data_IF_454827674796
#
_entry.id   IF_454827674796
#
_cell.length_a   1.000
_cell.length_b   1.000
_cell.length_c   1.000
_cell.angle_alpha   90.00
_cell.angle_beta   90.00
_cell.angle_gamma   90.00
#
_symmetry.space_group_name_H-M   'P 1'
#
loop_
_entity.id
_entity.type
_entity.pdbx_description
1 polymer ?
#
# COMPACT_ATOMS: atom_id res chain seq x y z
N UNK A 1 42.85 -71.96 5.08
CA UNK A 1 43.00 -70.74 5.10
C UNK A 1 41.94 -69.94 6.11
N UNK A 2 42.34 -69.03 6.54
CA UNK A 2 41.78 -68.09 7.74
C UNK A 2 40.46 -67.41 7.64
N UNK A 3 39.45 -67.20 7.96
CA UNK A 3 38.73 -66.47 8.06
C UNK A 3 38.96 -65.15 8.42
N UNK A 4 38.52 -63.97 7.95
CA UNK A 4 37.99 -63.02 8.54
C UNK A 4 36.86 -62.29 7.98
N UNK A 5 35.90 -61.94 8.20
CA UNK A 5 34.76 -60.87 8.25
C UNK A 5 35.19 -59.14 8.44
N UNK A 6 34.93 -58.49 7.42
CA UNK A 6 34.68 -56.95 8.18
C UNK A 6 33.50 -56.18 7.17
N UNK A 7 32.49 -56.02 6.97
CA UNK A 7 31.54 -55.10 6.99
C UNK A 7 31.80 -53.82 7.84
N UNK A 8 31.64 -53.02 8.04
CA UNK A 8 31.03 -52.24 8.58
C UNK A 8 30.31 -50.41 7.46
N UNK A 9 29.34 -50.19 7.72
CA UNK A 9 28.85 -48.90 7.55
C UNK A 9 29.72 -47.80 7.05
N UNK A 10 28.91 -47.58 5.41
CA UNK A 10 29.21 -45.58 5.32
C UNK A 10 27.62 -45.60 5.82
N UNK A 11 27.48 -44.76 6.69
CA UNK A 11 26.38 -43.70 6.89
C UNK A 11 26.53 -43.09 7.93
N UNK A 12 26.54 -41.54 7.15
CA UNK A 12 26.83 -39.94 7.71
C UNK A 12 27.92 -39.60 6.36
N UNK A 13 26.87 -38.55 5.74
CA UNK A 13 26.68 -37.61 6.74
C UNK A 13 25.47 -36.70 5.40
N UNK A 14 24.26 -36.93 5.82
CA UNK A 14 23.21 -35.89 5.40
C UNK A 14 23.37 -34.47 5.84
N UNK A 15 24.52 -33.78 5.92
CA UNK A 15 24.81 -32.20 6.43
C UNK A 15 23.80 -31.61 5.73
N UNK A 16 22.66 -31.40 5.67
CA UNK A 16 21.84 -30.02 5.08
C UNK A 16 22.51 -29.30 5.40
N UNK A 17 22.99 -28.64 4.23
CA UNK A 17 23.47 -27.19 4.79
C UNK A 17 22.30 -26.04 4.12
N UNK A 18 22.01 -25.93 5.80
CA UNK A 18 21.46 -24.85 6.50
C UNK A 18 22.16 -24.34 8.24
N UNK A 19 23.24 -24.12 7.88
CA UNK A 19 23.75 -23.89 9.01
C UNK A 19 24.27 -22.18 9.03
N UNK A 20 23.72 -21.24 7.94
CA UNK A 20 24.26 -20.04 7.80
C UNK A 20 23.41 -18.61 7.76
N UNK A 21 22.35 -19.38 7.56
CA UNK A 21 21.02 -18.90 6.82
C UNK A 21 20.01 -18.70 7.86
N UNK A 22 20.24 -17.27 8.70
CA UNK A 22 18.60 -16.97 9.59
C UNK A 22 17.80 -17.29 8.99
N UNK A 23 16.97 -18.44 8.59
CA UNK A 23 15.72 -18.48 7.88
C UNK A 23 14.66 -17.72 8.83
N UNK A 24 14.47 -16.65 8.33
CA UNK A 24 13.14 -15.99 9.12
C UNK A 24 12.49 -16.02 8.37
N UNK A 25 11.35 -17.48 8.92
CA UNK A 25 10.12 -17.70 7.56
C UNK A 25 9.31 -15.90 7.87
N UNK A 26 9.51 -15.69 6.31
CA UNK A 26 8.59 -14.38 5.71
C UNK A 26 7.43 -14.72 5.74
N UNK A 27 6.40 -13.66 5.46
CA UNK A 27 5.55 -14.30 5.26
C UNK A 27 5.36 -14.14 3.13
N UNK A 28 4.61 -14.50 2.53
CA UNK A 28 4.57 -13.88 1.26
C UNK A 28 3.94 -13.15 0.73
N UNK A 29 3.57 -11.76 1.83
CA UNK A 29 2.73 -11.12 0.68
C UNK A 29 3.08 -9.88 -0.12
N UNK A 30 2.56 -9.60 -1.13
CA UNK A 30 2.55 -8.66 -2.04
C UNK A 30 2.73 -7.10 -1.27
N UNK A 31 2.91 -6.43 -1.86
CA UNK A 31 2.54 -5.00 -1.67
C UNK A 31 3.46 -3.75 -2.89
N UNK A 32 2.34 -2.44 -3.23
CA UNK A 32 2.81 -2.26 -4.37
C UNK A 32 3.12 -0.66 -3.39
N UNK A 33 4.13 0.11 -4.30
CA UNK A 33 4.38 1.82 -3.68
C UNK A 33 3.24 2.20 -4.16
N UNK A 34 2.84 3.67 -3.45
CA UNK A 34 1.23 4.28 -4.07
C UNK A 34 1.17 5.30 -3.11
N UNK A 35 0.08 6.30 -3.28
CA UNK A 35 -0.20 7.41 -2.54
C UNK A 35 -1.81 7.42 -2.63
N UNK A 36 -2.51 7.11 -1.40
CA UNK A 36 -3.68 7.04 -1.50
C UNK A 36 -4.53 8.54 -0.66
N UNK A 37 -5.56 8.35 -1.07
CA UNK A 37 -6.36 8.94 -0.68
C UNK A 37 -7.91 8.16 -0.44
N UNK A 38 -8.21 8.79 1.36
CA UNK A 38 -9.27 8.17 2.02
C UNK A 38 -10.42 8.97 2.24
N UNK A 39 -11.68 8.63 2.27
CA UNK A 39 -12.90 9.20 2.20
C UNK A 39 -13.73 8.70 2.89
N UNK A 40 -15.17 9.44 3.49
CA UNK A 40 -16.39 8.84 3.62
C UNK A 40 -17.58 9.15 2.72
N UNK A 41 -18.00 8.18 1.77
CA UNK A 41 -19.02 8.78 0.87
C UNK A 41 -19.41 10.07 0.84
N UNK A 42 -20.36 10.50 2.91
CA UNK A 42 -21.20 11.30 2.63
C UNK A 42 -20.91 12.45 3.19
N UNK A 43 -19.08 12.45 3.29
CA UNK A 43 -18.50 14.31 3.49
C UNK A 43 -18.03 14.83 1.56
N UNK A 44 -18.89 13.87 0.32
CA UNK A 44 -19.22 14.31 -0.58
C UNK A 44 -20.99 14.40 -1.00
N UNK A 45 -21.75 14.18 -0.21
CA UNK A 45 -23.19 13.94 -0.21
C UNK A 45 -23.64 12.45 -0.39
N UNK A 46 -24.29 11.98 -1.30
CA UNK A 46 -25.46 11.00 -1.46
C UNK A 46 -24.41 9.92 -2.85
N UNK A 47 -24.99 9.06 -2.81
CA UNK A 47 -24.12 7.88 -3.80
C UNK A 47 -23.91 8.59 -4.73
N UNK A 48 -22.42 8.57 -5.25
CA UNK A 48 -21.66 8.76 -6.10
C UNK A 48 -22.04 10.44 -6.41
N UNK A 49 -22.17 10.98 -5.82
CA UNK A 49 -22.37 12.28 -5.57
C UNK A 49 -20.80 13.28 -6.26
N UNK A 50 -20.00 12.56 -6.24
CA UNK A 50 -18.76 13.27 -6.85
C UNK A 50 -18.00 12.09 -7.20
N UNK A 51 -16.97 12.75 -8.07
CA UNK A 51 -16.02 12.11 -8.97
C UNK A 51 -14.67 12.64 -8.01
N UNK A 52 -14.02 12.09 -7.18
CA UNK A 52 -12.72 11.84 -6.31
C UNK A 52 -11.60 11.84 -7.55
N UNK A 53 -10.53 12.61 -7.99
CA UNK A 53 -8.97 12.12 -8.36
C UNK A 53 -8.31 12.30 -8.18
N UNK A 54 -7.04 11.99 -7.81
CA UNK A 54 -5.92 12.01 -7.36
C UNK A 54 -5.16 12.13 -7.87
N UNK A 55 -4.22 12.85 -8.22
CA UNK A 55 -2.82 12.51 -9.32
C UNK A 55 -1.07 12.94 -8.32
N UNK A 56 -0.48 11.91 -8.53
CA UNK A 56 0.78 12.35 -7.61
C UNK A 56 2.37 12.57 -9.43
N UNK A 57 2.80 13.15 -8.89
CA UNK A 57 3.24 13.71 -10.33
C UNK A 57 2.23 14.31 -11.56
N UNK A 58 3.02 13.24 -12.66
CA UNK A 58 2.24 13.11 -14.12
C UNK A 58 1.15 11.64 -13.78
N UNK A 59 0.78 11.33 -12.78
CA UNK A 59 0.00 10.01 -12.69
C UNK A 59 -1.00 10.43 -12.12
N UNK A 60 -2.51 9.91 -12.71
CA UNK A 60 -3.56 10.15 -12.01
C UNK A 60 -4.58 8.88 -11.96
N UNK A 61 -5.30 8.87 -10.61
CA UNK A 61 -6.50 8.23 -10.84
C UNK A 61 -7.74 8.59 -10.78
N UNK A 62 -8.88 8.17 -10.95
CA UNK A 62 -10.58 8.81 -10.50
C UNK A 62 -11.30 7.46 -10.01
N UNK A 63 -12.18 7.97 -9.40
CA UNK A 63 -13.05 7.59 -8.57
C UNK A 63 -14.54 8.24 -8.43
N UNK A 64 -15.25 7.63 -8.00
CA UNK A 64 -16.70 8.17 -7.43
C UNK A 64 -16.61 7.89 -6.52
N UNK A 65 -17.29 8.93 -5.56
CA UNK A 65 -17.44 8.98 -3.98
C UNK A 65 -18.43 7.91 -3.19
N UNK A 66 -19.17 6.73 -4.25
CA UNK A 66 -19.65 5.75 -3.76
C UNK A 66 -20.75 5.93 -2.64
N UNK A 67 -21.13 5.11 -2.22
CA UNK A 67 -22.53 4.48 -1.54
C UNK A 67 -22.37 4.13 0.18
N UNK A 68 -23.08 5.35 0.36
CA UNK A 68 -23.21 4.86 2.82
C UNK A 68 -23.44 3.68 3.01
N UNK A 69 -23.71 2.72 1.81
CA UNK A 69 -23.41 1.06 2.20
C UNK A 69 -21.83 0.27 1.85
N UNK A 70 -20.86 1.39 1.47
CA UNK A 70 -19.59 1.19 1.75
C UNK A 70 -19.06 2.48 2.28
N UNK A 71 -19.19 2.36 3.64
CA UNK A 71 -18.89 3.62 4.52
C UNK A 71 -17.41 4.14 4.44
N UNK A 72 -15.88 3.64 3.78
CA UNK A 72 -15.16 3.90 3.93
C UNK A 72 -15.17 4.03 2.31
N UNK A 73 -14.48 4.72 1.39
CA UNK A 73 -13.80 4.64 0.22
C UNK A 73 -11.83 5.14 0.08
N UNK A 74 -11.00 4.27 -0.49
CA UNK A 74 -9.97 4.69 -1.40
C UNK A 74 -9.55 4.72 -2.09
N UNK A 75 -8.72 5.59 -3.08
CA UNK A 75 -8.29 5.99 -4.44
C UNK A 75 -6.64 6.09 -3.92
N UNK A 76 -6.23 4.76 -4.98
CA UNK A 76 -4.61 4.84 -4.65
C UNK A 76 -4.09 4.94 -6.31
N UNK A 77 -3.23 5.80 -6.03
CA UNK A 77 -2.00 6.05 -7.46
C UNK A 77 -1.26 4.92 -7.28
N UNK A 78 -0.71 4.05 -7.73
CA UNK A 78 0.38 3.57 -7.94
C UNK A 78 1.51 4.01 -8.42
N UNK A 79 2.70 3.91 -7.71
CA UNK A 79 4.08 4.50 -8.29
C UNK A 79 4.84 3.37 -9.02
N UNK A 80 5.89 4.15 -9.46
CA UNK A 80 6.88 2.93 -10.22
C UNK A 80 7.49 2.33 -9.51
N UNK A 81 8.04 1.26 -9.67
CA UNK A 81 9.36 0.20 -8.59
C UNK A 81 10.47 1.34 -8.11
N UNK A 82 10.95 0.82 -7.47
CA UNK A 82 12.00 1.49 -6.87
C UNK A 82 11.81 3.28 -6.68
N UNK A 83 11.19 3.33 -6.28
CA UNK A 83 10.71 4.70 -5.60
C UNK A 83 11.03 5.15 -4.65
N UNK A 84 11.46 4.62 -3.52
CA UNK A 84 12.39 4.83 -2.68
C UNK A 84 11.91 6.28 -1.55
N UNK A 85 12.68 6.20 -0.59
CA UNK A 85 12.26 7.39 0.17
C UNK A 85 12.13 8.82 -0.70
N UNK A 86 10.80 9.47 -0.85
CA UNK A 86 10.86 10.61 -1.70
C UNK A 86 9.87 11.11 -0.90
N UNK A 87 9.81 12.81 -1.78
CA UNK A 87 8.90 13.74 -1.22
C UNK A 87 8.22 13.87 -2.67
N UNK A 88 6.80 13.64 -2.71
CA UNK A 88 5.88 13.66 -4.59
C UNK A 88 4.73 14.80 -4.31
N UNK A 89 4.70 16.05 -5.29
CA UNK A 89 3.70 16.83 -5.56
C UNK A 89 2.22 15.78 -5.61
N UNK A 90 1.28 16.12 -4.76
CA UNK A 90 0.16 15.31 -5.15
C UNK A 90 -1.22 17.03 -5.59
N UNK A 91 -1.93 16.68 -6.32
CA UNK A 91 -3.06 16.58 -6.64
C UNK A 91 -4.38 15.76 -6.35
N UNK A 92 -5.03 16.71 -5.25
CA UNK A 92 -6.98 16.49 -5.38
C UNK A 92 -7.76 17.42 -6.06
N UNK A 93 -8.67 16.42 -6.92
CA UNK A 93 -9.92 17.33 -7.13
C UNK A 93 -10.52 17.06 -7.22
N UNK A 94 -12.08 17.61 -6.60
CA UNK A 94 -13.21 16.59 -6.88
C UNK A 94 -13.87 17.06 -7.09
N UNK A 95 -15.05 17.08 -7.69
CA UNK A 95 -16.17 17.65 -8.44
C UNK A 95 -17.07 16.74 -8.56
N UNK A 96 -18.70 17.67 -8.50
CA UNK A 96 -19.52 17.39 -8.62
C UNK A 96 -20.37 16.62 -10.00
N UNK A 97 -21.12 15.33 -9.40
CA UNK A 97 -21.58 14.53 -10.83
C UNK A 97 -22.94 15.44 -11.45
N UNK A 98 -23.52 16.08 -10.47
CA UNK A 98 -24.76 16.75 -10.74
C UNK A 98 -24.45 18.33 -11.37
N UNK A 99 -23.04 18.58 -10.96
CA UNK A 99 -23.33 20.23 -11.76
C UNK A 99 -21.88 20.13 -12.59
N UNK A 100 -20.72 19.38 -12.48
CA UNK A 100 -19.95 19.43 -12.71
C UNK A 100 -19.00 20.44 -12.38
N UNK A 101 -19.57 21.02 -11.12
CA UNK A 101 -18.61 22.07 -10.36
C UNK A 101 -17.82 21.60 -9.51
N UNK A 102 -15.95 21.88 -9.73
CA UNK A 102 -15.14 21.81 -8.40
C UNK A 102 -15.60 21.77 -7.04
N UNK A 103 -15.83 20.95 -6.23
CA UNK A 103 -15.91 20.96 -5.43
C UNK A 103 -14.61 21.21 -3.77
N UNK A 104 -13.60 20.76 -4.77
CA UNK A 104 -12.55 20.83 -4.01
C UNK A 104 -11.26 20.79 -5.15
N UNK A 105 -10.41 21.31 -4.75
CA UNK A 105 -9.25 21.54 -5.17
C UNK A 105 -8.16 21.54 -4.27
N UNK A 106 -6.61 20.98 -4.18
CA UNK A 106 -5.79 21.49 -3.22
C UNK A 106 -4.51 20.48 -3.58
N UNK A 107 -3.43 20.90 -3.33
CA UNK A 107 -2.19 20.13 -3.70
C UNK A 107 -1.10 20.33 -2.09
N UNK A 108 -0.45 19.31 -2.41
CA UNK A 108 0.65 18.71 -0.92
C UNK A 108 1.40 18.18 -1.72
N UNK A 109 2.67 18.13 -0.39
CA UNK A 109 3.55 16.97 -1.15
C UNK A 109 3.21 16.08 0.03
N UNK A 110 3.44 14.61 -0.59
CA UNK A 110 3.52 12.99 -0.20
C UNK A 110 4.65 12.84 0.29
N UNK A 111 5.43 13.02 1.64
CA UNK A 111 6.36 12.49 2.24
C UNK A 111 6.30 10.79 2.41
N UNK A 112 6.99 9.87 1.27
CA UNK A 112 6.79 8.51 1.61
C UNK A 112 7.35 7.75 2.72
N UNK A 113 7.17 6.93 3.00
CA UNK A 113 7.37 5.83 4.45
C UNK A 113 7.29 4.41 3.80
N UNK A 114 8.44 3.92 4.36
CA UNK A 114 8.27 2.06 4.39
C UNK A 114 7.39 1.46 4.97
N UNK A 115 6.74 0.49 4.20
CA UNK A 115 6.01 -0.60 4.77
C UNK A 115 6.61 -1.52 4.64
N UNK A 116 6.83 -2.69 5.88
CA UNK A 116 7.32 -4.19 5.56
C UNK A 116 6.55 -5.11 5.60
N UNK A 117 5.52 -5.42 4.56
CA UNK A 117 4.16 -6.25 4.73
C UNK A 117 4.39 -7.76 5.28
N UNK A 118 6.08 -8.11 5.17
CA UNK A 118 6.50 -9.38 5.45
C UNK A 118 7.60 -9.22 6.34
N UNK A 119 7.68 -8.14 7.59
CA UNK A 119 8.56 -7.68 8.31
C UNK A 119 9.74 -7.29 7.57
N UNK A 120 10.77 -6.47 8.49
CA UNK A 120 11.91 -5.44 8.51
C UNK A 120 13.07 -6.25 7.90
N UNK A 121 13.24 -7.68 7.70
CA UNK A 121 14.07 -8.47 7.22
C UNK A 121 14.05 -9.23 5.83
N UNK A 122 12.75 -8.65 5.09
CA UNK A 122 11.64 -9.43 4.40
C UNK A 122 11.55 -8.58 2.84
N UNK A 123 11.73 -8.82 1.82
CA UNK A 123 10.83 -8.18 0.94
C UNK A 123 9.57 -8.80 0.64
N UNK A 124 8.75 -7.85 -0.20
CA UNK A 124 9.10 -6.43 -0.75
C UNK A 124 8.99 -5.30 0.44
N UNK A 125 9.72 -3.67 0.17
CA UNK A 125 9.26 -2.97 0.67
C UNK A 125 8.65 -1.89 -0.05
N UNK A 126 7.35 -1.56 0.37
CA UNK A 126 6.27 -0.74 -0.42
C UNK A 126 6.48 0.77 -0.12
N UNK A 127 6.59 1.78 -0.95
CA UNK A 127 7.04 3.34 -0.27
C UNK A 127 5.31 3.74 -0.45
N UNK A 128 4.52 4.14 0.97
CA UNK A 128 3.26 4.64 0.46
C UNK A 128 3.44 6.03 1.72
N UNK A 129 2.12 6.66 1.31
CA UNK A 129 1.80 7.53 1.95
C UNK A 129 0.36 7.67 1.78
N UNK A 130 -0.60 8.04 3.04
CA UNK A 130 -2.30 8.75 2.75
C UNK A 130 -2.70 9.83 3.31
N UNK A 131 -3.41 10.16 2.78
CA UNK A 131 -4.39 11.29 3.20
C UNK A 131 -5.66 10.90 3.56
N UNK A 132 -6.31 12.05 4.18
CA UNK A 132 -8.03 12.00 4.16
C UNK A 132 -8.55 13.01 2.93
N UNK A 133 -9.32 12.59 1.90
CA UNK A 133 -9.63 13.58 1.45
C UNK A 133 -11.08 14.66 2.27
N UNK A 134 -11.25 15.92 2.35
CA UNK A 134 -12.33 17.03 3.43
C UNK A 134 -12.59 17.44 2.45
N UNK A 135 -14.17 17.86 2.14
CA UNK A 135 -14.54 19.09 1.49
C UNK A 135 -14.34 20.44 1.68
N UNK A 136 -14.14 20.60 3.03
CA UNK A 136 -13.67 21.88 3.33
C UNK A 136 -12.23 22.01 3.69
N UNK A 137 -11.63 21.54 3.43
CA UNK A 137 -9.92 21.11 3.93
C UNK A 137 -9.08 20.44 2.82
N UNK A 138 -9.65 19.60 1.64
CA UNK A 138 -8.50 19.06 0.76
C UNK A 138 -7.74 17.93 1.36
N UNK A 139 -6.28 18.12 1.31
CA UNK A 139 -5.92 16.60 1.60
C UNK A 139 -5.39 16.51 3.51
N UNK A 140 -5.90 16.29 3.72
CA UNK A 140 -5.90 15.97 5.52
C UNK A 140 -4.89 14.96 6.05
N UNK A 141 -4.21 14.92 7.28
CA UNK A 141 -4.10 13.51 7.33
C UNK A 141 -4.87 12.65 8.00
N UNK A 142 -4.92 11.60 7.79
CA UNK A 142 -5.97 10.13 7.99
C UNK A 142 -5.92 9.96 9.50
N UNK A 143 -5.15 10.42 10.65
CA UNK A 143 -5.08 10.31 11.86
C UNK A 143 -6.50 10.24 12.19
N UNK A 144 -7.06 9.48 13.41
CA UNK A 144 -8.16 9.19 13.56
C UNK A 144 -9.25 9.00 12.84
N UNK A 145 -9.63 7.99 11.68
CA UNK A 145 -10.47 7.74 10.68
C UNK A 145 -9.95 6.05 11.25
N UNK A 146 -10.98 5.84 11.21
CA UNK A 146 -10.97 4.22 10.96
C UNK A 146 -11.12 3.56 10.49
N UNK A 147 -9.90 3.05 9.36
CA UNK A 147 -10.36 2.37 8.34
C UNK A 147 -10.31 1.20 8.06
N UNK A 148 -11.64 0.68 7.74
CA UNK A 148 -11.71 -0.77 8.11
C UNK A 148 -10.61 -1.42 7.11
N UNK A 149 -9.80 -2.29 7.55
CA UNK A 149 -9.35 -3.41 6.55
C UNK A 149 -9.72 -4.39 6.71
#
# INVERSE_FOLDING_TARGET
MRRTLLIPLLAAALTGCSLLGRDTPCTLADADSGVSAVWRPADFGGQDAAKIRLCVNSRCDERSSGSPDDPFLSLSVRLPDGVGASTLPVRLTVTSTKSGDTIVEDSTRARLTDQHPNGTSCGPIAWTATFRAHPDKGLTSPKGMKLQG
#
